data_IF_971966949212
#
_entry.id   IF_971966949212
#
_cell.length_a   1.000
_cell.length_b   1.000
_cell.length_c   1.000
_cell.angle_alpha   90.00
_cell.angle_beta   90.00
_cell.angle_gamma   90.00
#
_symmetry.space_group_name_H-M   'P 1'
#
loop_
_entity.id
_entity.type
_entity.pdbx_description
1 polymer ?
#
# COMPACT_ATOMS: atom_id res chain seq x y z
N UNK A 1 1.60 21.77 -8.20
CA UNK A 1 0.11 22.39 -8.46
C UNK A 1 -0.52 22.51 -7.49
N UNK A 2 -1.03 21.62 -6.14
CA UNK A 2 -1.41 22.24 -5.31
C UNK A 2 -1.09 23.19 -4.30
N UNK A 3 -0.03 23.35 -4.50
CA UNK A 3 0.90 23.68 -3.13
C UNK A 3 1.54 25.31 -3.90
N UNK A 4 1.16 25.52 -5.23
CA UNK A 4 1.83 26.57 -6.18
C UNK A 4 3.20 26.28 -5.95
N UNK A 5 3.62 25.75 -5.85
CA UNK A 5 5.63 25.84 -5.73
C UNK A 5 6.36 25.19 -6.94
N UNK A 6 7.55 25.24 -7.17
CA UNK A 6 8.30 24.14 -8.09
C UNK A 6 8.80 22.98 -6.98
N UNK A 7 8.31 22.09 -7.36
CA UNK A 7 8.72 20.73 -6.96
C UNK A 7 10.66 20.83 -6.85
N UNK A 8 11.03 21.33 -7.43
CA UNK A 8 12.39 21.86 -7.47
C UNK A 8 13.25 22.56 -6.20
N UNK A 9 12.13 23.36 -5.97
CA UNK A 9 12.61 23.91 -4.54
C UNK A 9 11.91 23.48 -3.32
N UNK A 10 11.65 22.20 -3.27
CA UNK A 10 11.24 21.18 -2.18
C UNK A 10 11.89 20.69 -1.27
N UNK A 11 12.95 21.13 -0.56
CA UNK A 11 13.88 20.25 0.69
C UNK A 11 13.68 19.03 1.50
N UNK A 12 12.60 19.22 1.81
CA UNK A 12 11.86 18.36 2.77
C UNK A 12 10.55 18.02 2.76
N UNK A 13 10.39 16.95 2.63
CA UNK A 13 8.24 16.71 3.07
C UNK A 13 7.99 15.76 4.30
N UNK A 14 7.10 15.96 4.63
CA UNK A 14 6.85 15.51 6.33
C UNK A 14 5.21 15.07 6.14
N UNK A 15 4.76 14.57 6.90
CA UNK A 15 3.52 13.74 7.40
C UNK A 15 3.22 13.69 8.51
N UNK A 16 2.64 14.73 9.39
CA UNK A 16 2.16 15.28 10.68
C UNK A 16 0.43 15.03 10.70
N UNK A 17 -0.18 14.49 11.84
CA UNK A 17 -1.35 14.94 12.19
C UNK A 17 -2.05 15.02 10.92
N UNK A 18 -2.31 14.69 9.70
CA UNK A 18 -2.89 14.08 8.97
C UNK A 18 -2.97 15.81 8.01
N UNK A 19 -1.27 16.03 8.02
CA UNK A 19 -0.86 17.42 6.99
C UNK A 19 -0.15 16.57 6.13
N UNK A 20 0.22 16.65 5.04
CA UNK A 20 1.52 17.08 4.35
C UNK A 20 2.09 18.60 4.46
N UNK A 21 3.61 18.49 4.82
CA UNK A 21 4.21 19.81 4.92
C UNK A 21 5.08 19.15 4.29
N UNK A 22 5.26 20.86 3.26
CA UNK A 22 6.75 20.96 2.23
C UNK A 22 7.40 22.01 3.11
N UNK A 23 8.61 21.75 3.27
CA UNK A 23 9.89 22.84 3.36
C UNK A 23 10.88 23.04 2.18
N UNK A 24 10.15 24.44 1.72
CA UNK A 24 11.46 24.93 0.71
C UNK A 24 12.97 25.32 0.93
N UNK A 25 13.77 26.01 -0.04
CA UNK A 25 15.08 25.97 -0.33
C UNK A 25 15.05 27.18 1.13
N UNK A 26 14.20 28.25 0.51
CA UNK A 26 14.11 29.72 1.32
C UNK A 26 13.56 29.81 3.20
N UNK A 27 13.52 28.26 3.43
CA UNK A 27 13.33 27.94 4.71
C UNK A 27 11.54 27.98 5.17
N UNK A 28 11.03 28.35 4.04
CA UNK A 28 9.09 28.48 4.46
C UNK A 28 8.68 26.86 4.22
N UNK A 29 7.38 26.74 5.16
CA UNK A 29 7.17 25.57 4.79
C UNK A 29 5.85 26.08 4.35
N UNK A 30 5.00 25.30 4.13
CA UNK A 30 3.54 25.32 3.24
C UNK A 30 3.16 24.15 3.94
N UNK A 31 1.57 23.74 4.36
CA UNK A 31 1.13 22.25 4.84
C UNK A 31 -0.25 22.74 3.97
N UNK A 32 -0.63 21.37 3.66
CA UNK A 32 -2.38 21.14 3.20
C UNK A 32 -2.98 19.86 3.78
N UNK A 33 -4.02 19.70 4.05
CA UNK A 33 -4.83 18.58 4.73
C UNK A 33 -4.73 17.60 3.84
N UNK A 34 -4.38 16.10 4.36
CA UNK A 34 -4.12 15.43 3.71
C UNK A 34 -5.80 14.15 2.93
N UNK A 35 -6.21 14.96 3.90
CA UNK A 35 -7.75 13.86 3.27
C UNK A 35 -8.27 14.70 2.25
N UNK A 36 -8.24 16.36 2.06
CA UNK A 36 -8.76 17.44 0.86
C UNK A 36 -7.51 16.33 -0.03
N UNK A 37 -6.31 16.15 -0.05
CA UNK A 37 -5.55 16.07 -1.37
C UNK A 37 -5.78 14.47 -1.78
N UNK A 38 -6.42 13.71 -1.08
CA UNK A 38 -6.46 12.45 -1.22
C UNK A 38 -8.31 12.32 -1.89
N UNK A 39 -9.00 13.10 -1.52
CA UNK A 39 -10.13 13.55 -2.43
C UNK A 39 -10.28 13.88 -3.71
N UNK A 40 -9.09 14.56 -3.92
CA UNK A 40 -9.13 15.38 -5.09
C UNK A 40 -7.93 14.20 -6.07
N UNK A 41 -8.14 12.73 -5.48
CA UNK A 41 -6.51 12.07 -6.05
C UNK A 41 -5.29 11.69 -6.15
N UNK A 42 -4.84 12.91 -5.15
CA UNK A 42 -3.62 13.06 -4.56
C UNK A 42 -3.22 11.99 -3.63
N UNK A 43 -2.25 11.74 -3.34
CA UNK A 43 -1.87 11.43 -2.07
C UNK A 43 -1.58 9.31 -2.03
N UNK A 44 -2.07 8.61 -1.44
CA UNK A 44 -2.24 7.43 -1.28
C UNK A 44 -2.73 6.76 -2.54
N UNK A 45 -2.26 5.81 -3.12
CA UNK A 45 -3.58 5.00 -3.99
C UNK A 45 -4.24 4.23 -3.38
N UNK A 46 -4.67 4.14 -4.56
CA UNK A 46 -6.85 3.99 -3.69
C UNK A 46 -6.54 2.73 -3.00
N UNK A 47 -6.17 1.60 -3.57
CA UNK A 47 -6.26 0.24 -2.67
C UNK A 47 -4.81 0.47 -1.48
N UNK A 48 -4.11 1.41 -1.75
CA UNK A 48 -3.32 1.59 -0.05
C UNK A 48 -4.22 2.29 1.08
N UNK A 49 -4.63 2.89 0.71
CA UNK A 49 -6.13 3.71 1.61
C UNK A 49 -6.75 2.87 2.61
N UNK A 50 -7.14 1.31 2.00
CA UNK A 50 -7.69 0.42 2.47
C UNK A 50 -6.97 -0.74 4.04
N UNK A 51 -5.45 -0.27 3.64
CA UNK A 51 -4.52 -1.22 4.31
C UNK A 51 -4.51 -0.80 5.87
N UNK A 52 -5.16 -1.67 6.73
CA UNK A 52 -4.87 -1.96 8.35
C UNK A 52 -3.74 -2.06 8.45
N UNK A 53 -2.95 -2.65 7.96
CA UNK A 53 -1.45 -2.73 8.40
C UNK A 53 -0.56 -1.30 8.12
N UNK A 54 -0.46 -0.59 8.69
CA UNK A 54 0.27 0.82 8.98
C UNK A 54 1.99 0.87 9.93
N UNK A 55 1.73 -0.20 10.90
CA UNK A 55 3.15 -0.62 11.26
C UNK A 55 3.33 -2.05 10.95
N UNK A 56 4.82 -2.07 10.32
CA UNK A 56 5.06 -3.27 9.40
C UNK A 56 5.82 -4.54 10.92
N UNK A 57 4.42 -5.04 11.65
CA UNK A 57 5.22 -5.70 12.76
C UNK A 57 5.13 -7.24 12.44
N UNK A 58 5.35 -7.60 11.20
CA UNK A 58 5.50 -8.77 10.92
C UNK A 58 7.08 -8.63 10.03
N UNK A 59 8.07 -7.74 10.11
CA UNK A 59 9.13 -7.39 9.80
C UNK A 59 9.72 -7.96 10.99
N UNK A 60 11.51 -8.14 10.69
CA UNK A 60 12.68 -8.19 11.78
C UNK A 60 12.35 -7.12 13.29
N UNK A 61 12.03 -5.95 12.28
CA UNK A 61 12.35 -4.27 12.44
C UNK A 61 11.03 -3.70 12.01
N UNK A 62 10.49 -2.23 13.22
CA UNK A 62 9.28 -1.51 12.40
C UNK A 62 9.93 0.10 13.03
N UNK A 63 10.17 0.28 12.02
CA UNK A 63 11.02 1.52 12.44
C UNK A 63 9.52 3.09 11.72
N UNK A 64 9.84 4.11 12.92
CA UNK A 64 9.05 5.34 12.42
C UNK A 64 8.86 6.35 13.31
N UNK A 65 8.43 7.24 12.81
CA UNK A 65 8.16 8.39 13.36
C UNK A 65 7.17 8.66 14.86
N UNK A 66 6.11 7.76 14.55
CA UNK A 66 5.15 7.79 15.77
C UNK A 66 5.55 7.50 17.28
N UNK A 67 5.44 7.58 17.89
CA UNK A 67 5.88 8.18 19.09
C UNK A 67 7.66 8.96 19.69
N UNK A 68 8.09 9.18 18.68
CA UNK A 68 9.27 10.00 17.94
C UNK A 68 9.19 11.08 17.80
N UNK A 69 8.08 12.20 18.07
CA UNK A 69 7.95 13.20 17.21
C UNK A 69 8.43 14.35 17.80
N UNK A 70 8.90 14.23 19.61
CA UNK A 70 9.52 15.44 20.08
C UNK A 70 11.24 15.80 19.99
N UNK A 71 11.56 14.68 19.50
CA UNK A 71 13.04 14.95 18.88
C UNK A 71 13.05 14.17 17.61
N UNK A 72 14.83 14.63 16.88
CA UNK A 72 15.00 14.37 15.67
C UNK A 72 15.36 12.75 15.89
N UNK A 73 15.11 11.76 16.11
CA UNK A 73 14.93 10.18 16.57
C UNK A 73 13.93 9.37 15.81
N UNK A 74 14.50 8.23 15.58
CA UNK A 74 13.66 7.30 15.22
C UNK A 74 13.22 6.15 16.17
N UNK A 75 11.38 5.99 16.27
CA UNK A 75 11.23 5.04 16.94
C UNK A 75 11.33 3.73 16.32
N UNK A 76 12.04 2.69 17.10
CA UNK A 76 12.54 1.33 16.85
C UNK A 76 11.54 0.59 17.20
N UNK A 77 11.09 0.00 16.66
CA UNK A 77 9.93 -1.33 17.08
C UNK A 77 10.58 -2.96 17.01
N UNK A 78 11.55 -3.98 17.89
CA UNK A 78 12.09 -4.95 17.44
C UNK A 78 10.94 -6.02 18.05
N UNK A 79 10.36 -6.72 16.47
CA UNK A 79 9.36 -8.11 16.57
C UNK A 79 9.82 -8.84 16.29
N UNK A 80 11.14 -9.34 16.42
CA UNK A 80 11.88 -10.68 16.16
C UNK A 80 13.16 -10.83 17.08
N UNK A 81 13.80 -12.13 16.86
CA UNK A 81 15.28 -12.49 17.56
C UNK A 81 16.20 -12.39 16.55
N UNK A 82 15.94 -12.73 15.28
CA UNK A 82 16.75 -11.64 14.19
C UNK A 82 16.94 -9.82 14.71
N UNK A 83 15.78 -9.56 14.63
CA UNK A 83 15.81 -8.20 14.81
C UNK A 83 16.68 -7.67 15.94
N UNK A 84 16.55 -8.42 16.80
CA UNK A 84 16.93 -8.19 18.53
C UNK A 84 18.68 -8.24 18.12
N UNK A 85 19.03 -8.96 17.72
CA UNK A 85 20.26 -9.46 17.39
C UNK A 85 20.91 -8.59 16.59
N UNK A 86 19.95 -7.80 15.54
CA UNK A 86 20.64 -7.10 14.88
C UNK A 86 20.62 -5.37 15.03
N UNK A 87 19.85 -5.02 16.06
CA UNK A 87 19.96 -4.00 16.49
C UNK A 87 20.83 -3.85 17.64
N UNK A 88 21.18 -5.04 18.72
CA UNK A 88 22.21 -5.31 19.76
C UNK A 88 23.53 -5.10 18.72
N UNK A 89 23.65 -5.63 17.74
CA UNK A 89 25.25 -6.05 17.20
C UNK A 89 25.17 -4.42 16.31
N UNK A 90 24.63 -3.55 15.61
CA UNK A 90 24.56 -2.29 15.72
C UNK A 90 24.93 -1.44 16.49
N UNK A 91 23.94 -1.30 18.28
CA UNK A 91 24.37 -0.58 19.14
C UNK A 91 26.10 -1.31 19.69
N UNK A 92 26.31 -2.30 19.61
CA UNK A 92 27.70 -2.58 20.39
C UNK A 92 28.26 -2.21 19.38
N UNK A 93 28.56 -2.07 18.31
CA UNK A 93 29.87 -1.71 17.54
C UNK A 93 29.53 -0.16 17.20
N UNK A 94 28.50 0.23 17.60
CA UNK A 94 28.28 1.69 17.83
C UNK A 94 27.97 2.74 16.90
N UNK A 95 27.26 1.62 15.93
CA UNK A 95 26.80 2.36 14.45
C UNK A 95 25.49 2.93 15.05
N UNK A 96 24.38 2.68 15.60
CA UNK A 96 23.27 3.93 16.55
C UNK A 96 23.82 4.45 17.84
N UNK A 97 22.94 5.44 18.30
CA UNK A 97 22.23 5.57 20.04
C UNK A 97 21.03 5.48 20.30
N UNK A 98 20.83 4.53 21.13
CA UNK A 98 19.52 4.33 21.42
C UNK A 98 19.02 4.76 22.50
N UNK A 99 18.25 5.23 22.98
CA UNK A 99 17.22 5.33 24.28
C UNK A 99 15.97 4.40 24.57
N UNK A 100 15.48 4.44 25.59
CA UNK A 100 14.51 3.92 25.54
C UNK A 100 13.06 4.39 25.58
N UNK A 101 12.23 4.65 24.67
CA UNK A 101 11.33 5.37 24.80
C UNK A 101 10.26 5.26 25.82
N UNK A 102 9.68 6.77 26.42
CA UNK A 102 9.02 7.09 27.50
C UNK A 102 7.43 6.05 27.37
N UNK A 103 6.38 6.05 28.35
CA UNK A 103 5.22 4.75 28.18
C UNK A 103 4.34 6.52 27.18
N UNK A 104 4.98 7.34 27.71
CA UNK A 104 3.65 8.47 26.46
C UNK A 104 3.63 8.04 25.07
N UNK A 105 5.52 8.25 24.80
CA UNK A 105 5.37 7.85 23.30
C UNK A 105 5.29 6.72 22.38
N UNK A 106 4.87 5.66 23.64
CA UNK A 106 4.74 4.35 23.53
C UNK A 106 2.92 4.25 23.15
N UNK A 107 2.49 5.04 24.24
CA UNK A 107 0.90 5.35 23.72
C UNK A 107 0.40 6.04 22.77
N UNK A 108 1.14 7.15 22.30
CA UNK A 108 1.34 8.00 21.38
C UNK A 108 1.44 7.31 20.00
N UNK A 109 2.42 6.18 19.89
CA UNK A 109 2.54 5.45 18.63
C UNK A 109 1.48 4.28 18.74
N UNK A 110 1.15 3.89 19.29
CA UNK A 110 -0.28 3.10 19.36
C UNK A 110 -1.60 3.91 18.93
N UNK A 111 -1.69 5.05 19.25
CA UNK A 111 -2.87 5.57 19.36
C UNK A 111 -2.93 6.29 18.13
N UNK A 112 -1.79 6.61 17.15
CA UNK A 112 -1.34 6.60 15.64
C UNK A 112 -1.97 6.22 15.35
N UNK A 113 -1.44 4.23 15.13
CA UNK A 113 -1.87 3.41 14.34
C UNK A 113 -3.40 2.78 14.94
N UNK A 114 -4.06 3.20 15.60
CA UNK A 114 -5.74 2.81 16.11
C UNK A 114 -6.18 4.50 15.10
N UNK A 115 -6.15 5.36 15.20
CA UNK A 115 -6.38 5.92 14.05
C UNK A 115 -6.40 5.57 12.56
N UNK A 116 -5.00 5.35 12.29
CA UNK A 116 -4.79 4.91 11.02
C UNK A 116 -5.92 3.70 10.04
N UNK A 117 -5.56 2.60 11.22
CA UNK A 117 -6.52 1.05 11.23
C UNK A 117 -8.12 2.42 10.86
N UNK A 118 -9.00 2.67 11.53
CA UNK A 118 -9.90 3.13 11.62
C UNK A 118 -10.31 4.36 10.35
N UNK A 119 -9.52 4.67 9.93
CA UNK A 119 -9.27 5.32 8.97
C UNK A 119 -9.41 4.53 7.84
N UNK A 120 -8.85 3.43 7.60
CA UNK A 120 -8.06 2.47 6.33
C UNK A 120 -10.20 1.43 6.82
N UNK A 121 -10.40 1.04 7.67
CA UNK A 121 -11.76 0.46 7.65
C UNK A 121 -13.10 1.45 7.18
N UNK A 122 -13.11 2.60 7.58
CA UNK A 122 -13.60 3.83 6.91
C UNK A 122 -14.16 3.61 5.18
N UNK A 123 -12.66 3.69 4.44
CA UNK A 123 -12.24 3.53 3.62
C UNK A 123 -12.89 1.93 2.55
N UNK A 124 -12.47 1.28 3.44
CA UNK A 124 -12.95 -0.60 2.99
C UNK A 124 -14.28 -0.21 2.77
N UNK A 125 -14.65 0.36 4.28
CA UNK A 125 -16.79 0.59 3.88
C UNK A 125 -17.07 1.14 2.54
N UNK A 126 -16.53 2.32 2.72
CA UNK A 126 -16.90 3.26 1.52
C UNK A 126 -16.77 2.64 0.58
N UNK A 127 -15.79 2.09 -0.19
CA UNK A 127 -15.10 1.31 -1.41
C UNK A 127 -15.83 -0.18 -1.72
N UNK A 128 -16.33 -0.73 -0.76
CA UNK A 128 -17.08 -2.24 -0.72
C UNK A 128 -18.30 -2.46 -0.23
N UNK A 129 -18.83 -1.20 -0.16
CA UNK A 129 -20.15 -1.26 0.19
C UNK A 129 -21.24 -1.94 -0.71
N UNK A 130 -20.53 -1.33 -2.28
CA UNK A 130 -21.47 -1.72 -3.61
C UNK A 130 -21.56 -3.21 -3.75
N UNK A 131 -20.42 -3.32 -3.08
CA UNK A 131 -20.00 -4.82 -3.90
C UNK A 131 -20.77 -5.88 -2.55
N UNK A 132 -20.69 -5.62 -1.51
CA UNK A 132 -21.40 -5.94 -0.15
C UNK A 132 -23.26 -6.42 -0.13
N UNK A 133 -23.82 -5.09 -0.93
CA UNK A 133 -25.36 -4.85 -0.83
C UNK A 133 -25.72 -5.50 -2.67
N UNK A 134 -24.79 -6.08 -3.58
CA UNK A 134 -24.99 -6.73 -4.42
C UNK A 134 -25.78 -8.28 -4.07
N UNK A 135 -26.61 -8.64 -4.66
CA UNK A 135 -26.91 -10.24 -4.76
C UNK A 135 -25.89 -10.97 -5.28
N UNK A 136 -25.95 -12.36 -4.96
CA UNK A 136 -25.64 -13.17 -5.74
C UNK A 136 -25.16 -13.34 -7.23
N UNK A 137 -26.35 -13.39 -7.88
CA UNK A 137 -26.18 -12.59 -9.27
C UNK A 137 -25.73 -11.36 -9.73
N UNK A 138 -26.23 -10.25 -8.84
CA UNK A 138 -25.47 -9.10 -9.84
C UNK A 138 -24.36 -9.09 -9.17
N UNK A 139 -23.77 -9.90 -8.02
CA UNK A 139 -22.08 -9.60 -7.75
C UNK A 139 -21.53 -10.75 -9.23
N UNK A 140 -21.97 -11.91 -8.99
CA UNK A 140 -21.82 -12.59 -10.25
C UNK A 140 -21.43 -11.90 -12.15
N UNK A 141 -23.02 -11.26 -12.47
CA UNK A 141 -23.09 -10.81 -13.92
C UNK A 141 -21.88 -9.19 -13.73
N UNK A 142 -21.54 -8.73 -12.37
CA UNK A 142 -20.63 -7.59 -12.05
C UNK A 142 -19.28 -8.05 -12.79
N UNK A 143 -18.77 -9.11 -12.26
CA UNK A 143 -17.28 -9.54 -12.32
C UNK A 143 -17.34 -10.23 -13.35
N UNK A 144 -18.42 -10.88 -14.34
CA UNK A 144 -18.27 -11.63 -15.79
C UNK A 144 -18.21 -9.75 -16.67
N UNK A 145 -18.69 -8.97 -16.52
CA UNK A 145 -18.25 -7.90 -16.95
C UNK A 145 -16.93 -7.26 -16.88
N UNK A 146 -16.62 -7.54 -15.72
CA UNK A 146 -15.06 -6.89 -15.16
C UNK A 146 -13.93 -7.68 -16.76
N UNK A 147 -14.10 -9.09 -16.14
CA UNK A 147 -13.78 -10.05 -17.17
C UNK A 147 -13.81 -9.88 -18.31
N UNK A 148 -14.58 -9.68 -18.74
CA UNK A 148 -15.30 -9.32 -20.37
C UNK A 148 -14.21 -8.28 -21.06
N UNK A 149 -13.71 -7.12 -20.19
CA UNK A 149 -13.17 -6.09 -20.71
C UNK A 149 -11.38 -5.96 -21.11
N UNK A 150 -11.34 -8.13 -19.95
CA UNK A 150 -9.65 -8.19 -20.51
C UNK A 150 -9.32 -8.36 -22.18
N UNK A 151 -8.35 -7.70 -21.99
CA UNK A 151 -7.42 -8.25 -23.80
C UNK A 151 -6.30 -8.99 -23.63
N UNK A 152 -5.95 -9.47 -21.87
CA UNK A 152 -4.84 -10.52 -22.32
C UNK A 152 -3.63 -9.77 -22.92
N UNK A 153 -3.14 -8.28 -22.05
CA UNK A 153 -2.27 -8.31 -22.68
C UNK A 153 -0.80 -8.81 -21.08
N UNK A 154 -1.39 -8.97 -20.22
CA UNK A 154 -0.15 -9.83 -19.22
C UNK A 154 -0.04 -8.53 -18.41
N UNK A 155 -0.36 -7.40 -18.30
CA UNK A 155 0.14 -6.14 -17.64
C UNK A 155 -0.26 -6.58 -16.08
N UNK A 156 -1.45 -7.35 -15.77
CA UNK A 156 -1.75 -7.51 -14.55
C UNK A 156 -1.00 -8.46 -14.22
N UNK A 157 -0.22 -9.35 -14.55
CA UNK A 157 0.29 -10.72 -14.34
C UNK A 157 2.01 -10.30 -14.21
N UNK A 158 2.51 -9.14 -14.83
CA UNK A 158 3.77 -8.85 -15.17
C UNK A 158 4.37 -7.38 -14.06
N UNK A 159 3.33 -7.40 -13.32
CA UNK A 159 3.16 -6.14 -12.35
C UNK A 159 2.88 -6.86 -10.70
N UNK A 160 2.65 -8.18 -11.07
CA UNK A 160 2.09 -8.39 -9.81
C UNK A 160 3.72 -9.31 -9.19
N UNK A 161 3.78 -8.86 -7.89
CA UNK A 161 5.48 -9.23 -7.07
C UNK A 161 5.33 -10.81 -7.08
N UNK A 162 4.13 -11.23 -6.55
CA UNK A 162 3.61 -13.14 -6.57
C UNK A 162 3.79 -13.33 -7.63
N UNK A 163 3.68 -13.40 -8.54
CA UNK A 163 3.44 -14.17 -9.89
C UNK A 163 5.23 -14.31 -10.55
N UNK A 164 5.90 -15.32 -9.75
CA UNK A 164 7.16 -15.30 -9.72
C UNK A 164 7.16 -16.60 -10.91
N UNK A 165 6.51 -17.47 -10.92
CA UNK A 165 6.21 -19.03 -11.84
C UNK A 165 7.64 -18.69 -13.15
N UNK A 166 8.48 -20.11 -13.21
CA UNK A 166 9.11 -20.08 -13.83
C UNK A 166 8.50 -20.43 -15.44
N UNK A 167 7.56 -21.02 -15.47
CA UNK A 167 6.48 -21.90 -16.19
C UNK A 167 4.97 -21.47 -15.77
N UNK A 168 4.43 -20.55 -16.81
CA UNK A 168 3.11 -20.37 -16.58
C UNK A 168 2.24 -20.67 -17.04
N UNK A 169 1.08 -21.77 -16.86
CA UNK A 169 -0.26 -22.00 -17.99
C UNK A 169 -0.73 -21.23 -18.61
N UNK A 170 -0.54 -19.69 -18.06
CA UNK A 170 -1.71 -19.34 -18.73
C UNK A 170 -0.85 -17.98 -19.97
N UNK A 171 0.37 -18.57 -20.14
CA UNK A 171 1.35 -18.16 -21.74
C UNK A 171 0.86 -18.46 -22.40
N UNK A 172 1.04 -17.56 -23.70
CA UNK A 172 -0.02 -17.74 -25.07
C UNK A 172 0.83 -19.23 -25.68
N UNK A 173 1.57 -19.36 -25.28
CA UNK A 173 2.66 -20.59 -26.20
C UNK A 173 2.16 -22.07 -25.20
N UNK A 174 1.62 -22.19 -24.43
CA UNK A 174 0.66 -23.41 -23.27
C UNK A 174 -0.75 -23.63 -24.03
N UNK A 175 -1.29 -22.80 -24.82
CA UNK A 175 -2.48 -23.52 -25.52
C UNK A 175 -3.59 -23.85 -24.43
N UNK A 176 -3.62 -23.38 -23.25
CA UNK A 176 -4.56 -23.84 -22.41
C UNK A 176 -5.27 -22.59 -22.40
N UNK A 177 -5.34 -21.56 -22.57
CA UNK A 177 -6.11 -20.45 -23.37
C UNK A 177 -5.49 -20.21 -24.73
N UNK A 178 -6.98 -20.48 -25.15
CA UNK A 178 -6.71 -20.12 -27.22
C UNK A 178 -6.23 -18.62 -27.38
N UNK A 179 -4.74 -17.94 -27.57
CA UNK A 179 -4.97 -17.26 -28.64
C UNK A 179 -5.57 -16.46 -29.21
N UNK A 180 -5.32 -15.00 -29.86
CA UNK A 180 -6.00 -14.43 -30.63
C UNK A 180 -7.64 -13.90 -30.09
N UNK A 181 -8.54 -14.18 -28.95
CA UNK A 181 -9.51 -14.21 -28.82
C UNK A 181 -9.52 -13.00 -27.92
N UNK A 182 -10.13 -11.94 -28.46
CA UNK A 182 -10.39 -10.78 -27.33
C UNK A 182 -11.92 -10.28 -26.95
N UNK A 183 -12.63 -10.53 -25.94
CA UNK A 183 -11.77 -10.63 -24.40
C UNK A 183 -11.20 -12.38 -24.58
N UNK A 184 -10.62 -12.81 -23.70
CA UNK A 184 -9.52 -14.23 -23.78
C UNK A 184 -10.79 -14.97 -23.00
N UNK A 185 -11.07 -15.86 -23.14
CA UNK A 185 -11.65 -17.37 -22.28
C UNK A 185 -11.31 -16.69 -20.79
N UNK A 186 -12.60 -16.75 -19.86
CA UNK A 186 -12.93 -16.32 -18.90
C UNK A 186 -12.30 -17.06 -17.82
N UNK A 187 -11.22 -18.61 -18.40
CA UNK A 187 -10.43 -18.96 -17.52
C UNK A 187 -9.23 -18.63 -17.22
N UNK A 188 -8.93 -17.15 -18.07
CA UNK A 188 -7.57 -16.77 -17.86
C UNK A 188 -7.69 -15.64 -16.63
N UNK A 189 -8.58 -15.11 -16.13
CA UNK A 189 -8.76 -13.77 -15.02
C UNK A 189 -8.98 -14.96 -13.94
N UNK A 190 -9.80 -15.97 -14.13
CA UNK A 190 -10.27 -16.88 -12.75
C UNK A 190 -8.94 -17.91 -12.67
N UNK A 191 -8.30 -18.47 -13.26
CA UNK A 191 -6.97 -19.39 -13.27
C UNK A 191 -5.64 -18.25 -12.47
N UNK A 192 -5.71 -16.72 -13.14
CA UNK A 192 -4.84 -16.26 -12.30
C UNK A 192 -5.48 -15.86 -10.79
N UNK A 193 -6.51 -15.56 -10.56
CA UNK A 193 -7.07 -15.34 -9.35
C UNK A 193 -7.38 -16.14 -8.40
N UNK A 194 -7.12 -17.56 -8.81
CA UNK A 194 -6.99 -18.92 -7.62
C UNK A 194 -5.42 -19.01 -7.19
N UNK A 195 -4.37 -18.55 -8.21
CA UNK A 195 -3.10 -18.57 -7.91
C UNK A 195 -2.65 -17.66 -6.92
N UNK A 196 -2.83 -16.31 -7.01
CA UNK A 196 -2.90 -15.30 -6.23
C UNK A 196 -3.44 -14.57 -5.02
N UNK A 197 -4.65 -15.54 -4.84
CA UNK A 197 -5.74 -14.65 -4.52
C UNK A 197 -5.75 -15.19 -2.87
N UNK A 198 -4.92 -15.87 -2.62
CA UNK A 198 -3.98 -16.36 -0.70
C UNK A 198 -3.36 -15.13 -0.25
N UNK A 199 -2.39 -14.77 -1.24
CA UNK A 199 -1.39 -13.96 -1.10
C UNK A 199 -1.12 -12.29 -1.43
N UNK A 200 -2.48 -12.33 -1.94
CA UNK A 200 -2.50 -11.31 -2.47
C UNK A 200 -2.82 -10.13 -1.04
N UNK A 201 -1.79 -9.16 -1.17
CA UNK A 201 -1.98 -7.86 -0.37
C UNK A 201 -2.86 -6.67 -0.65
N UNK A 202 -3.11 -7.17 -2.01
CA UNK A 202 -4.86 -5.86 -2.31
C UNK A 202 -3.69 -5.01 -3.41
N UNK A 203 -2.64 -4.53 -3.32
CA UNK A 203 -1.54 -3.41 -3.61
C UNK A 203 -1.70 -2.40 -4.83
N UNK A 204 -2.63 -2.82 -5.34
CA UNK A 204 -3.52 -2.07 -6.98
C UNK A 204 -2.47 -1.89 -7.85
N UNK A 205 -1.47 -2.09 -7.68
CA UNK A 205 -0.30 -2.56 -9.12
C UNK A 205 -1.01 -2.90 -10.14
N UNK A 206 -1.74 -4.02 -9.95
CA UNK A 206 -1.94 -4.76 -11.36
C UNK A 206 -3.33 -4.24 -12.32
N UNK A 207 -4.04 -3.62 -11.25
CA UNK A 207 -4.59 -2.21 -11.26
C UNK A 207 -4.34 -1.29 -12.66
N UNK A 208 -3.31 -0.47 -11.86
CA UNK A 208 -2.53 0.34 -12.32
C UNK A 208 -1.91 0.43 -14.08
N UNK A 209 -1.54 -1.00 -13.84
CA UNK A 209 -0.97 -1.88 -15.37
C UNK A 209 -2.08 -2.15 -16.04
N UNK A 210 -3.29 -2.02 -15.79
CA UNK A 210 -4.38 -2.10 -16.56
C UNK A 210 -4.54 -1.21 -17.57
N UNK A 211 -4.31 -1.65 -19.16
CA UNK A 211 -4.98 -0.64 -20.29
C UNK A 211 -6.26 -0.67 -20.72
N UNK A 212 -7.33 -0.96 -20.21
CA UNK A 212 -8.30 -1.12 -19.87
C UNK A 212 -9.20 -0.44 -18.78
N UNK A 213 -8.45 -0.01 -17.76
CA UNK A 213 -9.22 0.75 -16.58
C UNK A 213 -9.76 2.28 -17.39
#
# INVERSE_FOLDING_TARGET
>A
DEFGVDPADVVAEDIEDGKLIIRLEDGTEREKDLAELEEKGYGRRENCRRCETNIPIMADIACGKWGATDKNTTFIEVCSDKGSDFVETAIEAGYIKVEQPSGDAIETRRRKDEVAIELARQWQEKDFASLKEMSSDERFDYWFGQFSRCIKCYGCRDACPICYCKDCCLEANRGFIPAGAVPPDIMFPLVRITHVMDSCVNCGQCQDACPME
#
